data_IF_893716930959
#
_entry.id   IF_893716930959
#
_cell.length_a   1.000
_cell.length_b   1.000
_cell.length_c   1.000
_cell.angle_alpha   90.00
_cell.angle_beta   90.00
_cell.angle_gamma   90.00
#
_symmetry.space_group_name_H-M   'P 1'
#
loop_
_entity.id
_entity.type
_entity.pdbx_description
1 polymer ?
#
# COMPACT_ATOMS: atom_id res chain seq x y z
N UNK A 1 -29.96 28.16 33.41
CA UNK A 1 -30.00 27.93 32.51
C UNK A 1 -28.91 28.53 31.25
N UNK A 2 -28.49 28.13 30.26
CA UNK A 2 -28.12 26.44 30.13
C UNK A 2 -26.76 26.56 29.87
N UNK A 3 -26.86 24.95 30.02
CA UNK A 3 -25.44 24.05 29.57
C UNK A 3 -25.57 23.44 28.17
N UNK A 4 -24.85 24.10 27.07
CA UNK A 4 -24.52 23.42 25.68
C UNK A 4 -23.87 22.46 25.90
N UNK A 5 -24.44 21.30 26.20
CA UNK A 5 -23.85 19.75 25.72
C UNK A 5 -23.53 19.99 24.25
N UNK A 6 -22.13 19.82 23.67
CA UNK A 6 -22.15 19.64 22.34
C UNK A 6 -21.85 18.28 22.24
N UNK A 7 -22.90 17.24 21.87
CA UNK A 7 -23.17 15.86 21.43
C UNK A 7 -21.93 15.23 20.64
N UNK A 8 -21.16 15.23 21.09
CA UNK A 8 -20.13 13.78 20.68
C UNK A 8 -20.42 13.00 19.42
N UNK A 9 -20.69 13.58 18.56
CA UNK A 9 -21.36 12.11 18.06
C UNK A 9 -20.18 11.17 17.59
N UNK A 10 -20.00 9.78 18.26
CA UNK A 10 -19.34 8.99 18.42
C UNK A 10 -19.78 8.27 17.04
N UNK A 11 -18.31 8.51 15.79
CA UNK A 11 -18.26 7.38 14.96
C UNK A 11 -17.86 6.57 14.89
N UNK A 12 -18.50 5.33 14.63
CA UNK A 12 -18.80 4.08 14.91
C UNK A 12 -17.46 3.60 13.72
N UNK A 13 -16.07 3.61 14.23
CA UNK A 13 -15.42 3.19 13.04
C UNK A 13 -15.45 1.83 12.50
N UNK A 14 -15.32 1.77 11.11
CA UNK A 14 -15.54 0.42 9.93
C UNK A 14 -14.38 -0.21 10.18
N UNK A 15 -14.29 -1.40 9.72
CA UNK A 15 -13.03 -2.53 9.67
C UNK A 15 -13.05 -2.55 8.11
N UNK A 16 -11.94 -2.22 7.32
CA UNK A 16 -12.04 -2.02 5.72
C UNK A 16 -10.98 -3.47 6.24
N UNK A 17 -11.23 -3.96 4.72
CA UNK A 17 -10.37 -5.48 4.49
C UNK A 17 -9.35 -5.34 3.21
N UNK A 18 -8.39 -5.56 3.24
CA UNK A 18 -7.67 -5.64 1.75
C UNK A 18 -7.03 -6.72 2.00
N UNK A 19 -6.49 -7.29 0.59
CA UNK A 19 -6.28 -8.61 1.02
C UNK A 19 -4.71 -8.08 -0.86
N UNK A 20 -3.84 -8.30 -0.01
CA UNK A 20 -2.58 -8.00 -1.01
C UNK A 20 -1.69 -8.95 -1.45
N UNK A 21 -1.18 -9.10 -2.49
CA UNK A 21 -0.62 -10.26 -3.38
C UNK A 21 0.91 -9.27 -3.79
N UNK A 22 2.01 -9.61 -2.81
CA UNK A 22 3.37 -9.23 -3.05
C UNK A 22 3.83 -9.64 -4.54
N UNK A 23 3.69 -9.47 -5.94
CA UNK A 23 3.58 -10.23 -7.00
C UNK A 23 5.12 -9.75 -7.94
N UNK A 24 5.74 -10.44 -8.24
CA UNK A 24 7.00 -10.58 -9.80
C UNK A 24 6.67 -9.86 -10.64
N UNK A 25 7.26 -8.97 -11.20
CA UNK A 25 7.00 -8.52 -13.12
C UNK A 25 7.98 -8.36 -13.59
N UNK A 26 7.99 -7.94 -14.95
CA UNK A 26 9.41 -7.19 -15.76
C UNK A 26 8.93 -5.95 -15.84
N UNK A 27 9.64 -4.57 -15.50
CA UNK A 27 9.22 -3.41 -16.13
C UNK A 27 10.19 -3.04 -16.82
N UNK A 28 9.83 -2.07 -17.74
CA UNK A 28 10.52 -0.95 -18.59
C UNK A 28 10.10 0.31 -17.87
N UNK A 29 11.06 1.10 -17.98
CA UNK A 29 10.43 2.33 -17.38
C UNK A 29 10.32 3.70 -18.23
N UNK A 30 10.67 3.18 -19.85
CA UNK A 30 10.74 3.75 -20.75
C UNK A 30 9.29 3.37 -22.05
N UNK A 31 8.69 2.74 -21.98
CA UNK A 31 7.83 2.30 -22.15
C UNK A 31 6.91 1.97 -21.76
N UNK A 32 6.51 2.15 -20.11
CA UNK A 32 5.68 2.52 -19.31
C UNK A 32 4.48 2.80 -19.93
N UNK A 33 2.87 2.84 -20.17
CA UNK A 33 1.60 3.56 -20.51
C UNK A 33 1.72 5.02 -20.15
N UNK A 34 2.21 5.05 -19.11
CA UNK A 34 2.26 6.97 -18.52
C UNK A 34 2.64 8.07 -19.35
N UNK A 35 3.33 7.08 -20.53
CA UNK A 35 3.62 8.33 -21.75
C UNK A 35 2.21 8.96 -22.46
N UNK A 36 0.96 8.66 -22.26
CA UNK A 36 0.07 8.74 -23.58
C UNK A 36 -0.66 9.91 -22.13
N UNK A 37 0.09 10.63 -21.71
CA UNK A 37 -0.97 11.84 -21.43
C UNK A 37 -0.87 13.18 -22.56
N UNK A 38 -1.96 13.58 -23.01
CA UNK A 38 -2.38 14.42 -24.02
C UNK A 38 -1.53 15.68 -23.76
N UNK A 39 0.21 15.58 -24.63
CA UNK A 39 1.10 16.97 -24.70
C UNK A 39 0.23 17.63 -24.95
N UNK A 40 0.51 18.95 -24.75
CA UNK A 40 -0.10 20.06 -25.49
C UNK A 40 0.21 20.57 -26.37
N UNK A 41 0.05 20.38 -28.02
CA UNK A 41 0.60 20.66 -29.58
C UNK A 41 1.96 22.06 -28.61
N UNK A 42 1.49 22.75 -27.69
CA UNK A 42 2.81 23.60 -27.81
C UNK A 42 3.92 23.46 -27.52
N UNK A 43 4.25 22.35 -26.45
CA UNK A 43 5.17 22.09 -25.80
C UNK A 43 5.71 20.56 -26.46
N UNK A 44 6.34 20.49 -28.21
CA UNK A 44 6.72 19.38 -28.36
C UNK A 44 8.14 18.69 -27.34
N UNK A 45 7.99 17.58 -26.68
CA UNK A 45 8.51 16.68 -26.18
C UNK A 45 10.09 17.46 -26.42
N UNK A 46 10.70 17.87 -25.91
CA UNK A 46 12.14 18.05 -25.78
C UNK A 46 13.53 17.43 -25.83
N UNK A 47 13.09 16.11 -25.87
CA UNK A 47 13.80 14.58 -25.77
C UNK A 47 13.40 14.28 -26.98
N UNK A 48 14.81 13.99 -27.98
CA UNK A 48 14.37 13.48 -29.38
C UNK A 48 14.52 12.01 -28.79
N UNK A 49 13.49 11.13 -29.77
CA UNK A 49 12.82 9.78 -29.52
C UNK A 49 14.05 9.21 -30.51
N UNK A 50 15.59 9.45 -30.03
CA UNK A 50 16.71 8.57 -30.90
C UNK A 50 18.01 8.69 -29.69
N UNK A 51 18.02 8.07 -28.86
CA UNK A 51 19.23 7.69 -28.00
C UNK A 51 19.51 6.22 -28.82
N UNK A 52 20.77 6.33 -29.21
CA UNK A 52 21.16 5.24 -30.03
C UNK A 52 21.64 3.74 -29.07
N UNK A 53 20.97 3.80 -28.48
CA UNK A 53 20.80 2.37 -27.49
C UNK A 53 19.13 2.27 -27.63
N UNK A 54 19.01 1.35 -28.48
CA UNK A 54 17.33 0.56 -28.98
C UNK A 54 17.44 -0.28 -27.77
N UNK A 55 17.85 -0.54 -26.63
CA UNK A 55 17.68 -1.72 -25.63
C UNK A 55 16.88 -1.18 -24.71
N UNK A 56 15.36 -1.56 -24.88
CA UNK A 56 14.54 -1.29 -23.62
C UNK A 56 15.29 -2.42 -22.85
N UNK A 57 15.61 -1.61 -21.23
CA UNK A 57 15.99 -2.08 -20.05
C UNK A 57 15.15 -2.94 -19.09
N UNK A 58 14.78 -3.71 -19.29
CA UNK A 58 13.56 -4.45 -18.44
C UNK A 58 14.38 -5.15 -16.94
N UNK A 59 13.88 -4.49 -16.20
CA UNK A 59 14.17 -5.33 -14.95
C UNK A 59 13.16 -5.82 -14.08
N UNK A 60 13.41 -7.27 -13.12
CA UNK A 60 12.50 -7.22 -12.70
C UNK A 60 12.21 -6.63 -11.26
N UNK A 61 11.04 -6.74 -11.29
CA UNK A 61 10.66 -5.89 -9.58
C UNK A 61 9.52 -6.73 -8.85
N UNK A 62 9.30 -6.70 -7.69
CA UNK A 62 7.91 -7.06 -7.09
C UNK A 62 7.24 -5.59 -6.28
N UNK A 63 6.11 -5.76 -6.76
CA UNK A 63 5.00 -4.51 -6.18
C UNK A 63 4.33 -5.41 -6.01
N UNK A 64 3.30 -4.30 -5.13
CA UNK A 64 1.91 -5.08 -4.01
C UNK A 64 0.49 -4.82 -5.02
N UNK A 65 -0.34 -5.91 -4.96
CA UNK A 65 -1.29 -5.96 -6.03
C UNK A 65 -2.28 -5.96 -5.09
N UNK A 66 -3.55 -5.48 -5.11
CA UNK A 66 -5.01 -5.84 -4.31
C UNK A 66 -5.81 -6.56 -5.54
N UNK A 67 -6.50 -8.04 -4.60
CA UNK A 67 -7.43 -9.00 -5.21
C UNK A 67 -8.36 -8.86 -4.30
N UNK A 68 -9.56 -9.00 -4.74
CA UNK A 68 -10.71 -9.20 -4.39
C UNK A 68 -11.28 -9.60 -3.13
N UNK A 69 -10.55 -10.75 -2.66
CA UNK A 69 -10.65 -11.58 -1.55
C UNK A 69 -9.99 -12.61 -1.50
N UNK A 70 -9.55 -13.12 -0.07
CA UNK A 70 -8.60 -13.70 0.51
C UNK A 70 -8.36 -15.48 -0.44
N UNK A 71 -8.80 -15.33 -1.27
CA UNK A 71 -8.16 -16.33 -2.34
C UNK A 71 -7.03 -16.34 -2.87
N UNK A 72 -6.77 -14.91 -3.41
CA UNK A 72 -6.08 -14.19 -4.25
C UNK A 72 -6.36 -14.62 -5.77
N UNK A 73 -7.48 -14.85 -6.43
CA UNK A 73 -7.43 -15.38 -7.84
C UNK A 73 -8.06 -14.38 -8.94
N UNK A 74 -8.19 -13.06 -7.98
CA UNK A 74 -8.39 -12.30 -8.94
C UNK A 74 -8.18 -10.72 -8.86
N UNK A 75 -7.27 -10.34 -9.09
CA UNK A 75 -6.61 -9.09 -8.99
C UNK A 75 -7.64 -7.76 -9.58
N UNK A 76 -7.93 -7.10 -8.35
CA UNK A 76 -8.40 -5.63 -8.81
C UNK A 76 -8.01 -5.22 -10.07
N UNK A 77 -8.59 -4.14 -10.45
CA UNK A 77 -7.92 -3.11 -11.70
C UNK A 77 -7.25 -2.01 -11.34
N UNK A 78 -6.10 -1.95 -11.59
CA UNK A 78 -5.14 -0.47 -11.23
C UNK A 78 -5.18 0.22 -12.62
N UNK A 79 -5.66 1.50 -12.13
CA UNK A 79 -5.48 2.57 -12.94
C UNK A 79 -4.07 2.81 -13.65
N UNK A 80 -4.04 3.09 -14.83
CA UNK A 80 -2.47 3.26 -15.29
C UNK A 80 -1.63 4.01 -14.86
N UNK A 81 -2.38 5.03 -14.03
CA UNK A 81 -1.37 5.93 -13.51
C UNK A 81 -0.51 5.91 -12.06
N UNK A 82 -0.81 4.68 -11.62
CA UNK A 82 -0.25 3.93 -10.77
C UNK A 82 0.98 3.55 -10.62
N UNK A 83 1.29 3.38 -12.27
CA UNK A 83 2.73 2.59 -12.93
C UNK A 83 3.69 1.02 -11.80
N UNK A 84 4.11 1.45 -10.99
CA UNK A 84 5.01 0.62 -10.10
C UNK A 84 4.00 0.72 -8.76
N UNK A 85 3.38 1.88 -8.20
CA UNK A 85 3.08 1.79 -6.69
C UNK A 85 1.85 0.68 -6.52
N UNK A 86 1.99 0.48 -5.35
CA UNK A 86 0.66 -0.41 -4.67
C UNK A 86 -0.26 -0.02 -4.32
N UNK A 87 -1.27 -0.66 -4.02
CA UNK A 87 -2.83 0.10 -3.74
C UNK A 87 -2.76 0.65 -3.00
N UNK A 88 -3.95 2.34 -3.30
CA UNK A 88 -4.06 2.86 -2.05
C UNK A 88 -4.67 2.53 -1.16
N UNK A 89 -4.48 2.47 -0.16
CA UNK A 89 -4.94 1.93 1.45
C UNK A 89 -5.40 3.28 1.79
N UNK A 90 -7.16 3.40 2.12
CA UNK A 90 -8.08 4.81 2.69
C UNK A 90 -8.61 3.99 3.79
N UNK A 91 -8.58 4.94 4.94
CA UNK A 91 -9.20 4.58 6.36
C UNK A 91 -9.23 6.42 7.17
N UNK A 92 -9.96 6.09 7.30
CA UNK A 92 -10.79 6.95 8.97
C UNK A 92 -10.49 6.79 10.15
N UNK A 93 -10.66 8.26 10.76
CA UNK A 93 -10.33 7.64 12.44
C UNK A 93 -11.17 7.19 12.87
N UNK A 94 -10.78 5.84 13.57
CA UNK A 94 -11.27 5.15 14.74
C UNK A 94 -11.75 3.50 13.95
N UNK A 95 -11.38 3.75 12.52
CA UNK A 95 -11.24 2.42 11.76
C UNK A 95 -10.15 1.69 11.97
N UNK A 96 -10.46 0.42 11.83
CA UNK A 96 -9.60 -0.74 11.67
C UNK A 96 -8.90 -1.42 10.13
N UNK A 97 -7.79 -1.04 9.71
CA UNK A 97 -7.36 -1.91 8.64
C UNK A 97 -6.89 -3.02 9.09
N UNK A 98 -7.53 -3.88 8.40
CA UNK A 98 -7.26 -5.53 8.47
C UNK A 98 -6.48 -5.92 7.07
N UNK A 99 -5.24 -6.39 6.36
CA UNK A 99 -4.40 -6.77 5.64
C UNK A 99 -4.21 -7.73 5.42
N UNK A 100 -4.17 -8.70 4.67
CA UNK A 100 -3.75 -10.08 4.63
C UNK A 100 -3.23 -10.05 3.50
N UNK A 101 -2.04 -10.03 3.48
CA UNK A 101 -0.50 -10.04 2.57
C UNK A 101 -0.56 -11.66 2.41
N UNK A 102 -0.23 -11.95 0.80
CA UNK A 102 0.44 -13.10 0.13
C UNK A 102 1.91 -13.15 0.09
N UNK A 103 2.45 -13.77 0.14
CA UNK A 103 3.94 -13.52 -0.76
C UNK A 103 3.79 -14.52 -1.69
N UNK A 104 3.86 -13.76 -2.99
CA UNK A 104 3.86 -14.71 -4.41
C UNK A 104 4.82 -14.49 -4.87
N UNK A 105 6.00 -13.69 -4.41
CA UNK A 105 7.47 -13.15 -4.93
C UNK A 105 8.26 -14.52 -3.98
N UNK A 106 9.50 -14.32 -5.36
CA UNK A 106 10.58 -15.39 -4.93
C UNK A 106 11.80 -15.09 -3.75
N UNK A 107 11.64 -14.05 -2.87
CA UNK A 107 12.22 -13.48 -1.58
C UNK A 107 11.33 -13.38 -0.69
N UNK A 108 11.69 -13.17 0.65
CA UNK A 108 10.97 -12.46 1.80
C UNK A 108 9.98 -11.08 2.02
N UNK A 109 9.08 -10.59 2.41
CA UNK A 109 8.67 -9.72 2.17
C UNK A 109 7.78 -9.37 3.55
N UNK A 110 7.82 -8.13 3.88
CA UNK A 110 6.75 -7.49 4.69
C UNK A 110 5.93 -6.39 4.25
N UNK A 111 4.94 -6.30 5.55
CA UNK A 111 4.69 -4.64 5.07
C UNK A 111 4.68 -4.07 6.48
N UNK A 112 4.79 -2.66 6.59
CA UNK A 112 5.42 -1.70 7.73
C UNK A 112 4.45 -0.79 7.47
N UNK A 113 3.18 -0.23 8.24
CA UNK A 113 2.57 1.04 8.13
C UNK A 113 3.12 2.48 8.38
N UNK A 114 3.65 3.56 8.18
CA UNK A 114 3.29 4.79 8.69
C UNK A 114 1.98 5.50 9.18
N UNK A 115 2.20 6.01 9.76
CA UNK A 115 0.85 7.00 10.57
C UNK A 115 -0.58 6.60 10.85
N UNK A 116 -0.36 5.27 11.46
CA UNK A 116 -1.37 4.18 11.95
C UNK A 116 -0.78 3.61 13.31
N UNK A 117 -1.05 3.54 14.10
CA UNK A 117 -0.80 2.60 15.43
C UNK A 117 -1.57 1.02 15.10
N UNK A 118 -0.42 0.19 16.02
CA UNK A 118 -0.45 -1.15 15.31
C UNK A 118 0.16 -2.08 17.32
N UNK A 119 -0.10 -3.03 16.90
CA UNK A 119 1.16 -4.26 18.08
C UNK A 119 1.65 -4.90 17.56
N UNK A 120 2.62 -5.26 18.08
CA UNK A 120 3.93 -5.68 17.61
C UNK A 120 4.19 -6.86 16.16
N UNK A 121 3.23 -7.95 16.63
CA UNK A 121 2.69 -8.84 15.57
C UNK A 121 1.99 -8.00 14.36
N UNK A 122 2.02 -6.86 14.32
CA UNK A 122 1.32 -6.55 12.81
C UNK A 122 2.27 -4.96 12.55
N UNK A 123 3.87 -4.53 12.71
CA UNK A 123 4.47 -4.05 12.33
C UNK A 123 5.41 -4.33 11.02
N UNK A 124 5.17 -5.53 10.80
CA UNK A 124 6.23 -5.50 9.52
C UNK A 124 8.15 -5.47 9.61
N UNK A 125 8.61 -5.62 10.48
CA UNK A 125 10.05 -4.73 10.68
C UNK A 125 10.36 -5.47 11.65
N UNK A 126 11.93 -6.36 10.86
CA UNK A 126 12.76 -6.94 12.03
C UNK A 126 13.53 -6.16 12.86
N UNK A 127 13.90 -6.32 13.76
CA UNK A 127 14.78 -5.99 14.53
C UNK A 127 15.45 -6.68 15.96
N UNK A 128 16.51 -6.23 16.44
CA UNK A 128 16.13 -6.33 18.31
C UNK A 128 15.02 -5.54 19.36
N UNK A 129 14.09 -6.62 19.55
CA UNK A 129 13.04 -5.50 19.69
C UNK A 129 12.40 -6.47 21.25
N UNK A 130 12.82 -7.53 21.63
CA UNK A 130 12.50 -8.65 22.32
C UNK A 130 10.91 -8.83 22.51
N UNK A 131 10.81 -9.08 21.19
CA UNK A 131 9.47 -9.83 21.10
C UNK A 131 9.17 -11.19 20.81
N UNK A 132 8.55 -12.12 21.06
CA UNK A 132 7.83 -13.24 21.48
C UNK A 132 8.37 -13.54 19.30
N UNK A 133 8.47 -15.01 19.50
CA UNK A 133 8.68 -15.33 18.13
C UNK A 133 7.26 -15.38 17.35
N UNK A 134 6.05 -15.74 18.09
CA UNK A 134 5.12 -14.93 16.96
C UNK A 134 4.70 -13.97 16.92
N UNK A 135 5.18 -12.69 17.88
CA UNK A 135 5.19 -11.10 17.33
C UNK A 135 6.12 -11.28 16.14
N UNK A 136 6.95 -12.30 15.74
CA UNK A 136 8.02 -11.67 14.78
C UNK A 136 7.63 -12.68 13.30
N UNK A 137 6.50 -12.84 13.27
CA UNK A 137 6.10 -13.90 12.07
C UNK A 137 5.48 -12.39 11.09
N UNK A 138 5.24 -11.32 11.31
CA UNK A 138 5.15 -10.35 10.40
C UNK A 138 5.93 -9.90 10.13
N UNK A 139 7.49 -9.96 10.62
CA UNK A 139 8.46 -9.00 10.60
C UNK A 139 9.37 -9.54 8.91
N UNK A 140 8.91 -10.88 8.99
CA UNK A 140 9.30 -11.90 7.58
C UNK A 140 8.25 -12.77 7.35
N UNK A 141 7.16 -12.56 6.04
CA UNK A 141 6.46 -13.47 5.36
C UNK A 141 7.51 -13.93 3.65
N UNK A 142 8.11 -15.50 4.45
CA UNK A 142 8.52 -16.10 3.21
C UNK A 142 7.63 -16.35 2.26
N UNK A 143 8.32 -16.72 0.86
CA UNK A 143 7.63 -17.07 -0.19
C UNK A 143 6.85 -18.42 -0.08
N UNK A 144 5.68 -18.23 -0.62
CA UNK A 144 4.18 -18.66 -0.67
C UNK A 144 3.41 -18.62 0.84
N UNK A 145 4.23 -17.74 1.66
CA UNK A 145 3.28 -18.09 3.19
C UNK A 145 2.55 -16.40 2.94
N UNK A 146 1.90 -16.29 4.04
CA UNK A 146 0.85 -15.33 4.26
C UNK A 146 0.73 -14.53 6.16
N UNK A 147 0.55 -13.16 6.22
CA UNK A 147 0.32 -12.58 7.00
C UNK A 147 -0.85 -11.79 7.28
N UNK A 148 -1.79 -12.01 8.18
CA UNK A 148 -2.63 -10.76 8.41
C UNK A 148 -2.26 -9.70 9.43
N UNK A 149 -1.89 -8.60 8.84
CA UNK A 149 -1.45 -7.27 9.46
C UNK A 149 -2.99 -6.41 10.21
N UNK A 150 -2.92 -6.26 11.31
CA UNK A 150 -4.20 -5.06 11.53
C UNK A 150 -3.56 -4.05 12.41
N UNK A 151 -3.87 -2.82 11.86
CA UNK A 151 -4.12 -1.40 12.18
C UNK A 151 -4.88 -0.98 12.70
N UNK A 152 -4.54 0.14 13.34
CA UNK A 152 -5.80 0.94 14.41
C UNK A 152 -5.37 2.27 14.00
N UNK A 153 -6.42 3.43 13.21
CA UNK A 153 -6.18 4.39 12.92
C UNK A 153 -7.14 5.26 14.15
N UNK A 154 -5.90 5.67 15.61
CA UNK A 154 -6.66 5.72 16.49
C UNK A 154 -6.55 7.52 16.04
N UNK A 155 -7.60 7.98 17.32
CA UNK A 155 -7.81 9.75 17.20
C UNK A 155 -6.72 10.55 17.02
N UNK A 156 -5.39 10.17 17.78
CA UNK A 156 -4.23 10.52 17.39
C UNK A 156 -3.28 10.38 16.24
N UNK A 157 -3.72 9.27 15.62
CA UNK A 157 -3.11 9.27 14.23
C UNK A 157 -3.60 9.94 12.93
N UNK A 158 -5.34 10.75 13.68
CA UNK A 158 -5.76 11.78 12.50
C UNK A 158 -5.01 13.14 12.22
N UNK A 159 -5.82 13.39 10.95
CA UNK A 159 -4.86 15.07 10.74
C UNK A 159 -5.44 16.02 11.64
N UNK A 160 -4.65 16.82 12.16
CA UNK A 160 -5.37 18.19 13.14
C UNK A 160 -6.59 19.03 12.51
N UNK A 161 -7.03 19.92 12.66
CA UNK A 161 -7.76 20.61 12.61
C UNK A 161 -7.66 21.86 10.78
N UNK A 162 -6.36 21.61 10.83
CA UNK A 162 -5.30 22.71 9.91
C UNK A 162 -4.80 21.86 8.78
N UNK A 163 -5.02 20.53 8.83
CA UNK A 163 -4.15 20.04 7.48
C UNK A 163 -5.75 19.62 6.35
N UNK A 164 -4.75 19.59 5.76
CA UNK A 164 -6.15 18.37 4.32
C UNK A 164 -7.31 17.90 4.63
N UNK A 165 -8.51 18.21 4.45
CA UNK A 165 -9.51 16.78 4.38
C UNK A 165 -9.58 15.75 3.35
#
# INVERSE_FOLDING_TARGET
MHRDARAQKASRGATRRYYLGAVELSWDYMQSDLGELPVDARFPPRVPKSFPFNTSVVYKKTVFVEFTDHLFNIAKPRPPWMGLLGPTIQAEVYDTVVITLKNMASHPVSLHAVGVSYWKASEGAEYDDQTSQREKEDDKVFPGGSHTYVWQVLKENGPMASDPL
#
